data_IF_293791698937
#
_entry.id   IF_293791698937
#
_cell.length_a   1.000
_cell.length_b   1.000
_cell.length_c   1.000
_cell.angle_alpha   90.00
_cell.angle_beta   90.00
_cell.angle_gamma   90.00
#
_symmetry.space_group_name_H-M   'P 1'
#
loop_
_entity.id
_entity.type
_entity.pdbx_description
1 polymer ?
#
# COMPACT_ATOMS: atom_id res chain seq x y z
N UNK A 1 4.31 -4.00 9.22
CA UNK A 1 3.15 -5.20 9.34
C UNK A 1 3.06 -6.60 8.29
N UNK A 2 3.13 -7.56 8.59
CA UNK A 2 3.24 -8.62 8.42
C UNK A 2 2.06 -9.17 7.37
N UNK A 3 1.95 -10.24 6.24
CA UNK A 3 0.95 -10.50 5.31
C UNK A 3 0.14 -10.96 6.38
N UNK A 4 0.59 -11.85 7.41
CA UNK A 4 -0.91 -12.49 8.33
C UNK A 4 -1.80 -11.45 9.66
N UNK A 5 -1.03 -10.64 9.43
CA UNK A 5 -1.41 -9.37 10.13
C UNK A 5 -2.35 -8.11 9.43
N UNK A 6 -2.03 -8.12 8.41
CA UNK A 6 -3.01 -7.43 7.35
C UNK A 6 -4.35 -8.30 7.18
N UNK A 7 -4.38 -9.59 6.87
CA UNK A 7 -5.23 -10.28 6.72
C UNK A 7 -6.36 -10.48 7.93
N UNK A 8 -6.30 -10.47 9.28
CA UNK A 8 -6.58 -10.26 10.79
C UNK A 8 -7.37 -9.10 10.54
N UNK A 9 -6.44 -8.10 9.86
CA UNK A 9 -6.91 -6.38 10.09
C UNK A 9 -8.08 -6.35 9.13
N UNK A 10 -7.86 -6.97 8.00
CA UNK A 10 -9.08 -6.91 6.70
C UNK A 10 -10.61 -7.34 7.33
N UNK A 11 -10.02 -8.57 8.10
CA UNK A 11 -11.22 -9.48 8.67
C UNK A 11 -12.24 -8.70 9.79
N UNK A 12 -10.96 -8.09 10.32
CA UNK A 12 -11.36 -7.63 11.45
C UNK A 12 -12.73 -6.36 11.43
N UNK A 13 -11.83 -5.63 9.98
CA UNK A 13 -12.80 -4.35 9.74
C UNK A 13 -14.28 -4.37 9.43
N UNK A 14 -13.99 -5.34 8.45
CA UNK A 14 -15.11 -5.75 7.52
C UNK A 14 -16.48 -6.60 8.10
N UNK A 15 -15.86 -7.29 9.49
CA UNK A 15 -16.61 -8.27 10.06
C UNK A 15 -16.80 -9.71 9.36
N UNK A 16 -15.78 -9.62 8.29
CA UNK A 16 -15.86 -10.54 7.44
C UNK A 16 -14.77 -12.32 7.92
N UNK A 17 -15.29 -13.07 7.47
CA UNK A 17 -14.29 -14.41 7.58
C UNK A 17 -12.98 -14.14 7.12
N UNK A 18 -11.54 -14.22 7.56
CA UNK A 18 -10.41 -14.31 6.65
C UNK A 18 -10.36 -15.31 5.21
N UNK A 19 -11.29 -16.41 5.25
CA UNK A 19 -11.21 -17.00 3.96
C UNK A 19 -11.86 -15.50 2.56
N UNK A 20 -12.62 -14.85 3.02
CA UNK A 20 -13.15 -13.63 2.13
C UNK A 20 -11.59 -12.93 1.77
N UNK A 21 -10.57 -12.81 2.55
CA UNK A 21 -9.72 -11.97 1.88
C UNK A 21 -9.04 -13.08 1.43
N UNK A 22 -8.27 -12.42 0.13
CA UNK A 22 -7.23 -13.28 -0.72
C UNK A 22 -5.91 -12.79 -0.83
N UNK A 23 -5.02 -13.49 -1.11
CA UNK A 23 -3.52 -13.42 -1.14
C UNK A 23 -2.49 -14.10 -2.54
N UNK A 24 -2.36 -12.96 -2.50
CA UNK A 24 -1.56 -12.98 -3.94
C UNK A 24 0.06 -12.99 -3.80
N UNK A 25 0.41 -14.52 -4.64
CA UNK A 25 2.42 -14.16 -4.47
C UNK A 25 2.43 -14.37 -5.66
N UNK A 26 4.14 -14.21 -5.94
CA UNK A 26 4.71 -14.18 -6.74
C UNK A 26 5.76 -15.41 -6.91
N UNK A 27 5.47 -16.81 -7.44
CA UNK A 27 5.78 -18.12 -7.38
C UNK A 27 7.48 -18.63 -7.95
N UNK A 28 7.72 -16.88 -8.70
CA UNK A 28 9.15 -16.96 -9.15
C UNK A 28 10.03 -16.87 -7.96
N UNK A 29 9.67 -16.21 -7.03
CA UNK A 29 10.22 -15.28 -5.93
C UNK A 29 10.33 -15.78 -4.51
N UNK A 30 11.23 -17.12 -3.88
CA UNK A 30 10.84 -17.89 -3.27
C UNK A 30 11.36 -17.25 -1.54
N UNK A 31 10.90 -16.94 -0.68
CA UNK A 31 11.34 -16.26 0.85
C UNK A 31 11.54 -17.70 1.25
N UNK A 32 12.75 -17.67 1.83
CA UNK A 32 12.68 -19.28 2.92
C UNK A 32 11.56 -20.18 2.33
N UNK A 33 11.54 -20.54 1.01
CA UNK A 33 11.12 -21.76 0.55
C UNK A 33 9.83 -21.43 -0.06
N UNK A 34 9.24 -20.60 0.38
CA UNK A 34 7.88 -20.17 0.01
C UNK A 34 7.71 -18.74 -0.58
N UNK A 35 6.89 -19.22 -1.87
CA UNK A 35 6.35 -18.02 -2.72
C UNK A 35 6.04 -15.98 -2.09
N UNK A 36 6.66 -15.39 -2.52
CA UNK A 36 6.74 -14.33 -1.49
C UNK A 36 5.08 -13.49 -1.92
N UNK A 37 4.54 -13.01 -0.93
CA UNK A 37 3.08 -12.62 -1.05
C UNK A 37 3.37 -11.30 -1.29
N UNK A 38 3.01 -10.80 -2.62
CA UNK A 38 2.52 -9.40 -3.14
C UNK A 38 1.09 -8.44 -3.18
N UNK A 39 0.14 -9.04 -2.62
CA UNK A 39 -0.83 -8.35 -2.59
C UNK A 39 -1.58 -9.46 -1.53
N UNK A 40 -2.27 -8.62 -0.51
CA UNK A 40 -3.72 -9.12 0.42
C UNK A 40 -5.13 -8.00 -0.45
N UNK A 41 -5.77 -8.62 -0.92
CA UNK A 41 -7.31 -8.01 -1.40
C UNK A 41 -7.92 -8.95 -0.85
N UNK A 42 -9.45 -7.92 -0.20
CA UNK A 42 -11.05 -7.84 -0.03
C UNK A 42 -11.84 -7.12 -1.11
N UNK A 43 -12.36 -7.50 -1.69
CA UNK A 43 -13.74 -7.20 -2.65
C UNK A 43 -15.21 -7.32 -2.50
N UNK A 44 -16.12 -6.83 -1.85
CA UNK A 44 -17.12 -7.04 -1.84
C UNK A 44 -18.34 -5.89 -2.19
N UNK A 45 -19.47 -6.16 -3.16
CA UNK A 45 -20.54 -5.15 -3.13
C UNK A 45 -19.93 -3.89 -3.86
N UNK A 46 -19.07 -3.90 -4.68
CA UNK A 46 -17.86 -2.82 -5.25
C UNK A 46 -17.03 -1.53 -4.31
N UNK A 47 -16.88 -1.88 -3.02
CA UNK A 47 -15.69 -2.09 -2.32
C UNK A 47 -14.76 -2.82 -2.37
N UNK A 48 -13.56 -2.37 -2.27
CA UNK A 48 -12.07 -3.16 -2.28
C UNK A 48 -10.94 -2.46 -1.43
N UNK A 49 -10.49 -3.49 -0.51
CA UNK A 49 -9.26 -2.95 -0.52
C UNK A 49 -8.12 -3.95 -0.55
N UNK A 50 -7.56 -2.93 -1.24
CA UNK A 50 -5.75 -3.89 -1.40
C UNK A 50 -4.89 -3.27 -0.82
N UNK A 51 -3.53 -4.32 -0.32
CA UNK A 51 -2.47 -3.78 0.66
C UNK A 51 -1.42 -4.50 -0.23
N UNK A 52 -0.32 -3.63 -1.09
CA UNK A 52 0.77 -4.43 -1.92
C UNK A 52 1.99 -4.46 -0.96
N UNK A 53 2.70 -5.74 -1.57
CA UNK A 53 3.85 -5.91 -0.43
C UNK A 53 4.88 -5.99 -1.52
N UNK A 54 6.33 -5.31 -1.10
CA UNK A 54 7.16 -5.13 -1.83
C UNK A 54 8.52 -5.76 -0.89
N UNK A 55 8.94 -6.78 -1.94
CA UNK A 55 10.26 -7.41 -1.22
C UNK A 55 11.49 -6.68 -1.35
N UNK A 56 12.12 -6.20 0.08
CA UNK A 56 13.20 -5.31 -0.11
C UNK A 56 14.25 -5.93 0.68
N UNK A 57 14.59 -7.37 0.50
CA UNK A 57 15.37 -8.57 1.32
C UNK A 57 15.35 -9.12 0.49
N UNK A 58 16.21 -10.55 0.21
CA UNK A 58 15.93 -11.93 0.17
C UNK A 58 16.36 -12.87 1.19
N UNK A 59 16.50 -12.49 2.27
CA UNK A 59 16.64 -13.00 3.64
C UNK A 59 14.97 -13.31 4.11
N UNK A 60 14.73 -14.41 4.41
CA UNK A 60 13.52 -14.58 4.85
C UNK A 60 13.15 -14.34 6.13
N UNK A 61 13.95 -14.05 6.67
CA UNK A 61 13.97 -13.37 8.31
C UNK A 61 13.53 -11.86 8.69
N UNK A 62 14.11 -11.57 6.94
CA UNK A 62 12.85 -9.84 6.85
C UNK A 62 11.99 -9.65 6.91
N UNK A 63 10.90 -8.33 7.31
CA UNK A 63 9.57 -8.52 7.27
C UNK A 63 9.51 -7.79 5.89
N UNK A 64 8.37 -8.64 5.03
CA UNK A 64 7.92 -7.77 3.37
C UNK A 64 6.80 -6.96 3.98
N UNK A 65 7.74 -5.70 3.64
CA UNK A 65 6.54 -4.43 4.51
C UNK A 65 5.55 -4.18 3.06
N UNK A 66 4.30 -3.47 3.89
CA UNK A 66 3.51 -3.04 2.69
C UNK A 66 3.98 -1.81 2.57
N UNK A 67 3.78 -1.74 1.04
CA UNK A 67 4.37 -0.28 0.29
C UNK A 67 3.48 0.89 0.20
N UNK A 68 1.91 -0.23 -0.12
CA UNK A 68 0.90 0.78 -0.78
C UNK A 68 -0.44 0.05 0.10
N UNK A 69 -1.42 0.67 0.36
CA UNK A 69 -2.74 0.27 0.61
C UNK A 69 -4.11 1.42 -0.23
N UNK A 70 -4.48 0.87 -1.32
CA UNK A 70 -5.40 1.45 -2.00
C UNK A 70 -7.02 0.67 -1.00
N UNK A 71 -7.91 1.56 -1.02
CA UNK A 71 -9.35 1.13 -0.47
C UNK A 71 -9.84 2.13 -1.43
N UNK A 72 -11.34 1.76 -1.74
CA UNK A 72 -11.92 2.00 -2.85
C UNK A 72 -13.65 1.83 -2.77
N UNK A 73 -14.30 3.17 -2.81
CA UNK A 73 -15.80 2.37 -2.23
C UNK A 73 -16.56 2.71 -4.36
N UNK A 74 -17.60 2.11 -3.79
CA UNK A 74 -18.88 2.51 -5.33
C UNK A 74 -18.56 3.59 -6.01
N UNK A 75 -18.47 3.53 -7.08
CA UNK A 75 -18.56 4.87 -7.66
C UNK A 75 -20.19 5.98 -7.48
N UNK A 76 -19.94 7.03 -6.85
CA UNK A 76 -20.85 7.70 -6.42
C UNK A 76 -20.28 9.36 -5.56
N UNK A 77 -21.22 10.34 -6.58
CA UNK A 77 -20.85 11.29 -5.54
C UNK A 77 -21.07 11.47 -4.17
N UNK A 78 -21.78 10.99 -3.37
CA UNK A 78 -22.15 10.65 -2.08
C UNK A 78 -20.56 10.03 -1.25
N UNK A 79 -20.49 8.28 -1.80
CA UNK A 79 -19.25 8.20 -1.29
C UNK A 79 -17.96 8.51 -1.89
N UNK A 80 -18.32 9.39 -2.77
CA UNK A 80 -17.03 10.56 -2.88
C UNK A 80 -16.56 11.80 -1.58
N UNK A 81 -17.76 12.55 -1.40
CA UNK A 81 -18.13 13.32 -0.39
C UNK A 81 -17.94 12.65 1.09
N UNK A 82 -18.53 11.81 1.15
CA UNK A 82 -18.35 11.00 2.72
C UNK A 82 -16.36 10.62 3.00
N UNK A 83 -16.00 9.99 1.86
CA UNK A 83 -14.67 9.54 1.69
C UNK A 83 -13.80 10.75 2.34
N UNK A 84 -14.28 11.89 1.49
CA UNK A 84 -13.30 12.86 1.57
C UNK A 84 -13.41 13.63 3.10
N UNK A 85 -14.46 13.46 3.35
CA UNK A 85 -14.67 13.79 5.04
C UNK A 85 -14.57 13.42 5.85
N UNK A 86 -14.10 11.84 5.95
CA UNK A 86 -13.94 10.85 7.03
C UNK A 86 -12.86 10.70 7.10
N UNK A 87 -11.56 11.64 5.63
CA UNK A 87 -10.57 11.22 5.34
C UNK A 87 -9.71 12.57 6.11
N UNK A 88 -10.24 13.91 5.82
CA UNK A 88 -10.76 14.94 6.65
C UNK A 88 -10.96 15.13 8.37
N UNK A 89 -11.77 14.22 8.68
CA UNK A 89 -11.95 14.31 10.16
C UNK A 89 -10.81 13.36 10.65
N UNK A 90 -10.50 12.13 10.05
CA UNK A 90 -9.30 11.53 10.67
C UNK A 90 -7.43 12.32 10.51
N UNK A 91 -7.51 12.57 9.83
CA UNK A 91 -6.03 13.52 8.72
C UNK A 91 -6.01 14.51 9.52
N UNK A 92 -6.38 15.69 9.61
CA UNK A 92 -6.94 16.91 9.38
C UNK A 92 -6.72 17.20 8.47
N UNK A 93 -6.23 18.94 7.93
CA UNK A 93 -5.87 19.72 6.90
C UNK A 93 -5.14 18.74 6.23
N UNK A 94 -5.31 18.91 4.60
CA UNK A 94 -4.36 18.12 4.19
C UNK A 94 -3.39 19.02 3.62
N UNK A 95 -1.96 18.37 3.04
CA UNK A 95 -0.41 19.60 3.10
C UNK A 95 -1.00 20.04 1.58
N UNK A 96 -1.36 19.15 0.60
CA UNK A 96 -1.55 19.43 -0.84
C UNK A 96 -3.40 19.57 -0.57
N UNK A 97 -4.08 20.95 -1.06
CA UNK A 97 -5.54 20.98 -0.87
C UNK A 97 -6.10 21.27 -2.04
N UNK A 98 -5.18 20.97 -3.35
CA UNK A 98 -6.03 20.54 -4.70
C UNK A 98 -6.44 19.24 -5.24
N UNK A 99 -6.97 19.28 -6.13
CA UNK A 99 -7.69 17.36 -6.66
C UNK A 99 -6.43 16.52 -7.05
N UNK A 100 -5.90 15.56 -6.59
CA UNK A 100 -6.69 15.01 -5.30
C UNK A 100 -6.24 15.38 -4.04
N UNK A 101 -6.62 15.23 -3.05
CA UNK A 101 -5.84 15.84 -1.67
C UNK A 101 -5.23 14.96 -1.13
N UNK A 102 -4.03 15.70 -0.49
CA UNK A 102 -3.13 14.53 0.03
C UNK A 102 -2.87 15.67 1.14
N UNK A 103 -2.18 14.54 2.08
CA UNK A 103 -1.38 14.70 3.30
C UNK A 103 -0.04 13.63 3.03
N UNK A 104 1.38 14.77 3.60
CA UNK A 104 2.55 14.24 3.56
C UNK A 104 3.36 14.85 4.64
N UNK A 105 3.94 14.37 5.12
CA UNK A 105 5.22 15.19 6.34
C UNK A 105 5.71 16.36 5.56
N UNK A 106 6.41 16.72 4.96
CA UNK A 106 6.93 17.55 3.98
C UNK A 106 6.22 17.99 2.78
N UNK A 107 5.97 18.96 2.74
CA UNK A 107 5.95 19.73 1.01
C UNK A 107 6.75 21.02 0.87
N UNK A 108 7.85 21.02 0.18
CA UNK A 108 8.52 22.41 0.04
C UNK A 108 7.94 23.20 -1.14
N UNK A 109 7.42 22.38 -1.97
CA UNK A 109 5.83 23.19 -2.95
C UNK A 109 4.16 22.95 -2.44
N UNK A 110 3.83 23.98 -2.18
CA UNK A 110 2.02 24.05 -1.61
C UNK A 110 1.03 23.11 -3.09
N UNK A 111 1.57 22.74 -4.02
CA UNK A 111 1.22 22.29 -4.99
C UNK A 111 1.42 20.34 -5.03
N UNK A 112 2.45 20.17 -4.64
CA UNK A 112 3.17 18.95 -4.14
C UNK A 112 3.59 18.03 -3.22
N UNK A 113 3.35 17.10 -2.71
CA UNK A 113 4.24 16.57 -1.75
C UNK A 113 5.79 16.19 -2.36
N UNK A 114 6.47 16.79 -1.48
CA UNK A 114 8.01 16.11 -2.03
C UNK A 114 8.16 14.63 -2.14
N UNK A 115 9.34 14.15 -2.69
CA UNK A 115 9.29 12.57 -3.47
C UNK A 115 9.80 11.81 -2.17
N UNK A 116 9.68 10.43 -1.68
CA UNK A 116 10.57 9.69 -0.87
C UNK A 116 9.90 9.46 0.61
N UNK A 117 8.80 10.03 0.49
CA UNK A 117 8.08 10.05 1.87
C UNK A 117 6.45 9.27 1.80
N UNK A 118 6.06 8.73 2.82
CA UNK A 118 4.98 8.03 2.79
C UNK A 118 3.61 9.30 2.52
N UNK A 119 2.90 9.12 1.78
CA UNK A 119 1.87 10.21 1.13
C UNK A 119 0.20 9.62 0.70
N UNK A 120 -0.41 10.17 1.50
CA UNK A 120 -2.01 9.65 1.38
C UNK A 120 -2.60 10.41 0.47
N UNK A 121 -2.99 10.02 -0.59
CA UNK A 121 -4.12 10.52 -1.34
C UNK A 121 -5.60 10.06 -1.04
N UNK A 122 -6.32 11.43 -1.12
CA UNK A 122 -8.11 11.00 -1.33
C UNK A 122 -8.42 11.62 -2.89
N UNK A 123 -8.80 10.85 -3.41
CA UNK A 123 -9.45 11.86 -4.95
C UNK A 123 -10.49 10.61 -5.87
N UNK A 124 -11.68 11.38 -5.56
CA UNK A 124 -13.40 10.46 -6.22
C UNK A 124 -13.49 9.97 -4.57
N UNK A 125 -13.53 8.28 -5.28
CA UNK A 125 -13.92 7.10 -4.27
C UNK A 125 -12.77 6.38 -3.40
N UNK A 126 -11.21 6.69 -4.12
CA UNK A 126 -10.40 6.51 -3.50
C UNK A 126 -9.60 7.00 -2.81
N UNK A 127 -9.20 6.33 -1.86
CA UNK A 127 -8.14 6.43 -1.25
C UNK A 127 -6.81 5.73 -1.20
N UNK A 128 -6.00 6.45 -0.66
CA UNK A 128 -4.43 5.24 -1.24
C UNK A 128 -3.56 5.79 0.13
N UNK A 129 -3.02 4.78 0.49
CA UNK A 129 -1.92 5.15 1.32
C UNK A 129 0.06 4.60 0.81
N UNK A 130 0.77 5.36 -0.06
CA UNK A 130 1.99 5.26 -0.46
C UNK A 130 3.09 5.38 0.27
N UNK A 131 4.03 4.81 0.15
CA UNK A 131 4.90 5.02 0.83
C UNK A 131 6.47 4.58 -0.31
N UNK A 132 7.05 5.45 -0.84
CA UNK A 132 8.05 5.73 -1.90
C UNK A 132 9.50 4.63 -1.37
N UNK A 133 9.62 4.89 -0.28
CA UNK A 133 11.06 4.38 0.48
C UNK A 133 11.17 2.64 0.20
N UNK A 134 9.91 2.29 -0.11
CA UNK A 134 10.40 0.71 -0.11
C UNK A 134 10.32 0.68 -1.85
N UNK A 135 10.08 1.05 -2.78
CA UNK A 135 10.30 0.82 -4.59
C UNK A 135 11.54 0.93 -4.19
N UNK A 136 12.57 2.47 -4.05
CA UNK A 136 13.97 2.89 -3.90
C UNK A 136 14.93 1.55 -3.35
N UNK A 137 14.32 1.09 -2.20
CA UNK A 137 15.18 0.02 -1.69
C UNK A 137 15.20 -1.08 -2.25
N UNK A 138 13.91 -1.77 -2.62
CA UNK A 138 13.76 -2.65 -4.01
C UNK A 138 14.51 -2.42 -5.11
N UNK A 139 14.59 -0.93 -5.76
CA UNK A 139 15.23 -1.08 -6.84
C UNK A 139 16.94 -0.73 -6.46
N UNK A 140 17.60 -0.53 -5.86
CA UNK A 140 18.69 -0.99 -5.44
C UNK A 140 19.27 -2.35 -4.72
N UNK A 141 18.20 -3.29 -4.60
CA UNK A 141 18.44 -4.73 -4.31
C UNK A 141 18.54 -5.15 -5.66
N UNK A 142 17.53 -4.84 -6.84
CA UNK A 142 17.82 -5.76 -8.11
C UNK A 142 19.18 -4.81 -8.29
N UNK A 143 19.63 -3.98 -8.33
CA UNK A 143 21.18 -3.59 -8.98
C UNK A 143 22.07 -4.29 -8.61
N UNK A 144 21.63 -4.30 -6.91
CA UNK A 144 23.19 -4.92 -6.10
C UNK A 144 22.69 -6.36 -6.58
N UNK A 145 21.52 -7.15 -6.99
CA UNK A 145 21.87 -8.57 -7.82
C UNK A 145 22.54 -8.73 -9.41
N UNK A 146 22.04 -7.28 -9.94
CA UNK A 146 22.80 -7.09 -11.48
C UNK A 146 24.41 -7.42 -11.33
N UNK A 147 24.53 -6.67 -10.62
CA UNK A 147 25.70 -5.86 -10.18
C UNK A 147 27.31 -7.17 -9.60
N UNK A 148 26.61 -7.86 -8.98
CA UNK A 148 27.31 -8.98 -8.16
C UNK A 148 27.50 -9.84 -9.58
N UNK A 149 29.00 -10.22 -10.03
CA UNK A 149 28.96 -10.94 -10.55
C UNK A 149 29.34 -12.48 -10.28
N UNK A 150 28.93 -13.72 -11.25
CA UNK A 150 28.36 -14.70 -10.54
C UNK A 150 29.99 -15.44 -10.25
N UNK A 151 29.18 -15.68 -8.58
CA UNK A 151 31.19 -16.53 -8.55
C UNK A 151 30.95 -17.95 -9.12
N UNK A 152 32.10 -18.00 -9.54
CA UNK A 152 32.68 -18.82 -10.76
C UNK A 152 33.17 -19.60 -9.21
#
# INVERSE_FOLDING_TARGET
MTPAEVQTKIAQHFGISKNKVHTYSQPQLLLGGKPAITAINYEANGESLQVLFETVSINPADPVPAYQINYKLPFSRENAEQLKAAAIQKYGTPTVNSYPLQWCANATNPALCDSGQATLKVGNTDLSLEDDRYVQRYLQLLDDQRSRKPRL
#
